data_IF_597878429786
#
_entry.id   IF_597878429786
#
_cell.length_a   1.000
_cell.length_b   1.000
_cell.length_c   1.000
_cell.angle_alpha   90.00
_cell.angle_beta   90.00
_cell.angle_gamma   90.00
#
_symmetry.space_group_name_H-M   'P 1'
#
loop_
_entity.id
_entity.type
_entity.pdbx_description
1 polymer ?
#
# COMPACT_ATOMS: atom_id res chain seq x y z
N UNK A 1 25.18 -12.86 9.22
CA UNK A 1 25.34 -11.38 8.32
C UNK A 1 24.56 -9.93 9.04
N UNK A 2 25.73 -9.22 8.93
CA UNK A 2 24.54 -7.64 9.74
C UNK A 2 23.72 -7.51 8.65
N UNK A 3 22.30 -7.47 9.01
CA UNK A 3 21.79 -6.75 8.33
C UNK A 3 21.58 -5.29 7.69
N UNK A 4 22.02 -5.34 6.77
CA UNK A 4 22.19 -4.35 5.50
C UNK A 4 21.39 -3.18 5.81
N UNK A 5 19.71 -3.47 5.44
CA UNK A 5 18.71 -2.72 5.70
C UNK A 5 17.59 -2.65 7.13
N UNK A 6 17.40 -1.63 7.71
CA UNK A 6 16.35 -2.15 8.52
C UNK A 6 14.65 -2.40 8.27
N UNK A 7 14.58 -1.64 7.24
CA UNK A 7 13.37 -1.82 6.49
C UNK A 7 13.05 -1.90 4.78
N UNK A 8 12.71 -2.66 4.25
CA UNK A 8 11.90 -2.62 2.65
C UNK A 8 10.88 -2.05 2.73
N UNK A 9 11.10 -0.28 1.58
CA UNK A 9 9.75 -0.27 1.69
C UNK A 9 9.15 -0.40 0.18
N UNK A 10 8.14 -1.13 -0.05
CA UNK A 10 7.62 -1.66 -1.27
C UNK A 10 6.48 -1.04 -1.36
N UNK A 11 6.54 -0.35 -3.04
CA UNK A 11 4.90 -0.29 -3.54
C UNK A 11 4.97 -0.38 -5.33
N UNK A 12 4.00 -0.51 -5.50
CA UNK A 12 3.75 -0.98 -7.21
C UNK A 12 3.60 0.63 -7.56
N UNK A 13 3.50 0.79 -8.54
CA UNK A 13 2.99 1.90 -9.61
C UNK A 13 3.10 1.62 -10.98
N UNK A 14 2.31 2.55 -11.88
CA UNK A 14 2.33 2.56 -13.51
C UNK A 14 1.73 3.76 -13.67
N UNK A 15 2.57 4.47 -14.60
CA UNK A 15 1.82 5.88 -15.34
C UNK A 15 1.51 6.45 -14.31
N UNK A 16 2.14 7.03 -13.16
CA UNK A 16 1.64 8.33 -12.03
C UNK A 16 3.35 8.43 -11.32
N UNK A 17 4.32 8.89 -12.25
CA UNK A 17 5.38 9.83 -12.15
C UNK A 17 5.58 10.50 -11.11
N UNK A 18 4.82 11.59 -10.90
CA UNK A 18 4.41 12.88 -10.09
C UNK A 18 4.29 12.66 -9.11
N UNK A 19 3.39 11.68 -8.77
CA UNK A 19 2.92 11.00 -7.50
C UNK A 19 4.03 10.23 -6.60
N UNK A 20 4.48 9.53 -7.68
CA UNK A 20 5.36 8.13 -7.35
C UNK A 20 6.74 9.02 -6.42
N UNK A 21 6.98 10.41 -7.18
CA UNK A 21 7.75 11.29 -6.82
C UNK A 21 7.72 11.37 -5.55
N UNK A 22 6.72 11.75 -5.31
CA UNK A 22 6.07 12.81 -3.89
C UNK A 22 6.32 11.61 -3.26
N UNK A 23 6.03 10.66 -3.33
CA UNK A 23 5.70 9.63 -2.31
C UNK A 23 7.18 9.10 -1.99
N UNK A 24 8.14 8.82 -3.00
CA UNK A 24 9.71 8.72 -2.87
C UNK A 24 10.61 9.37 -2.10
N UNK A 25 10.01 10.89 -2.34
CA UNK A 25 10.70 11.84 -1.34
C UNK A 25 10.23 12.00 -0.11
N UNK A 26 8.88 11.64 0.09
CA UNK A 26 8.12 11.67 1.61
C UNK A 26 8.88 10.43 2.41
N UNK A 27 9.35 9.24 1.89
CA UNK A 27 10.36 8.34 2.17
C UNK A 27 11.90 8.59 2.60
N UNK A 28 12.07 9.36 1.57
CA UNK A 28 13.94 9.92 1.69
C UNK A 28 13.72 10.82 3.20
N UNK A 29 12.45 11.39 2.92
CA UNK A 29 12.80 13.06 4.22
C UNK A 29 11.83 12.74 5.55
N UNK A 30 11.65 11.03 5.42
CA UNK A 30 11.01 11.05 6.61
C UNK A 30 12.13 10.89 8.02
N UNK A 31 13.12 11.10 7.96
CA UNK A 31 13.54 10.87 9.40
C UNK A 31 13.99 9.26 10.20
N UNK A 32 14.19 8.70 8.95
CA UNK A 32 14.57 7.59 10.01
C UNK A 32 16.32 7.21 10.07
N UNK A 33 16.27 6.99 11.18
CA UNK A 33 17.79 6.38 11.75
C UNK A 33 18.10 4.70 11.29
N UNK A 34 18.60 4.40 10.14
CA UNK A 34 19.05 3.58 9.85
C UNK A 34 19.15 3.56 8.06
N UNK A 35 19.27 2.10 7.49
CA UNK A 35 19.13 2.28 5.88
C UNK A 35 18.11 1.67 5.48
N UNK A 36 17.32 2.52 5.06
CA UNK A 36 15.94 2.22 3.90
C UNK A 36 15.93 1.43 2.67
N UNK A 37 15.86 0.25 1.95
CA UNK A 37 15.42 -0.26 1.40
C UNK A 37 14.16 0.29 0.21
N UNK A 38 14.13 1.14 -0.72
CA UNK A 38 13.01 1.59 -1.28
C UNK A 38 13.03 0.45 -2.66
N UNK A 39 12.03 -0.09 -2.77
CA UNK A 39 11.61 -1.09 -4.14
C UNK A 39 9.85 -0.61 -4.73
N UNK A 40 10.73 -0.42 -5.76
CA UNK A 40 9.21 -0.19 -6.75
C UNK A 40 9.10 -0.97 -8.03
N UNK A 41 7.78 -1.30 -7.85
CA UNK A 41 7.76 -2.78 -8.75
C UNK A 41 6.47 -1.90 -9.88
N UNK A 42 7.38 -1.43 -11.20
CA UNK A 42 6.27 -0.55 -12.15
C UNK A 42 5.89 -1.37 -13.44
N UNK A 43 4.81 -1.38 -13.39
CA UNK A 43 3.80 -2.18 -14.22
C UNK A 43 3.80 -1.62 -15.94
N UNK A 44 5.00 -1.10 -16.18
CA UNK A 44 5.11 -0.72 -17.83
C UNK A 44 4.54 0.21 -18.11
N UNK A 45 5.20 1.28 -17.22
CA UNK A 45 4.99 2.98 -17.45
C UNK A 45 5.53 2.88 -18.73
N UNK A 46 4.92 4.34 -19.30
CA UNK A 46 5.34 4.60 -20.95
C UNK A 46 4.82 6.39 -20.18
N UNK A 47 5.09 7.43 -19.19
CA UNK A 47 4.78 8.41 -19.27
C UNK A 47 6.55 8.91 -18.64
N UNK A 48 7.03 7.65 -18.64
CA UNK A 48 8.74 8.65 -18.50
C UNK A 48 8.69 7.95 -17.23
N UNK A 49 8.02 7.15 -16.14
CA UNK A 49 8.25 6.96 -14.71
C UNK A 49 9.63 6.12 -14.95
N UNK A 50 9.88 5.40 -15.87
CA UNK A 50 10.82 3.85 -15.69
C UNK A 50 12.38 4.77 -16.05
N UNK A 51 11.87 5.93 -17.07
CA UNK A 51 12.90 7.03 -17.62
C UNK A 51 13.65 7.31 -15.81
N UNK A 52 12.58 7.78 -15.25
CA UNK A 52 13.09 8.87 -14.10
C UNK A 52 13.59 7.49 -13.16
N UNK A 53 13.05 6.18 -12.62
CA UNK A 53 13.55 5.47 -12.11
C UNK A 53 14.86 4.80 -11.85
N UNK A 54 15.50 4.68 -13.45
CA UNK A 54 16.61 4.03 -14.29
C UNK A 54 17.43 5.08 -13.58
N UNK A 55 17.06 6.59 -13.49
CA UNK A 55 18.42 7.63 -12.73
C UNK A 55 18.34 7.67 -11.23
N UNK A 56 17.49 6.96 -10.21
CA UNK A 56 17.76 6.63 -8.81
C UNK A 56 18.36 5.77 -8.36
N UNK A 57 19.44 6.25 -7.99
CA UNK A 57 20.51 5.23 -7.30
C UNK A 57 20.65 4.62 -5.57
N UNK A 58 19.44 4.97 -5.43
CA UNK A 58 18.51 4.31 -4.00
C UNK A 58 17.36 4.05 -4.27
N UNK A 59 16.90 3.38 -5.33
CA UNK A 59 15.61 3.23 -5.59
C UNK A 59 16.11 1.51 -6.38
N UNK A 60 15.27 0.18 -5.58
CA UNK A 60 15.47 -0.58 -6.43
C UNK A 60 14.05 -0.84 -7.36
N UNK A 61 14.56 -0.89 -9.08
CA UNK A 61 13.32 -0.73 -10.04
C UNK A 61 13.02 -2.28 -10.38
N UNK A 62 11.86 -2.62 -10.35
CA UNK A 62 11.60 -4.05 -10.63
C UNK A 62 10.27 -4.10 -12.23
N UNK A 63 10.78 -4.12 -13.35
CA UNK A 63 9.54 -3.72 -14.15
C UNK A 63 9.05 -5.25 -14.63
N UNK A 64 7.96 -5.20 -14.48
CA UNK A 64 6.62 -6.19 -14.18
C UNK A 64 5.73 -5.54 -15.39
N UNK A 65 5.22 -5.62 -16.98
CA UNK A 65 4.70 -4.96 -17.55
C UNK A 65 3.08 -5.77 -17.45
N UNK A 66 2.13 -4.79 -17.00
CA UNK A 66 0.53 -5.12 -16.39
C UNK A 66 -0.36 -4.64 -17.23
N UNK A 67 -0.19 -5.27 -18.60
CA UNK A 67 -1.08 -4.80 -19.08
C UNK A 67 -2.77 -5.33 -19.31
N UNK A 68 -3.74 -4.70 -19.91
CA UNK A 68 -4.85 -5.27 -19.73
C UNK A 68 -5.19 -6.86 -20.25
N UNK A 69 -6.17 -7.45 -20.23
CA UNK A 69 -6.77 -8.74 -20.55
C UNK A 69 -8.09 -9.31 -20.12
N UNK A 70 -8.80 -10.00 -20.74
CA UNK A 70 -9.64 -10.03 -20.86
C UNK A 70 -9.73 -12.27 -20.07
N UNK A 71 -10.20 -12.43 -18.65
CA UNK A 71 -9.92 -13.71 -18.46
C UNK A 71 -10.67 -14.88 -19.03
N UNK A 72 -10.98 -15.78 -18.29
CA UNK A 72 -11.32 -17.06 -19.11
C UNK A 72 -13.01 -17.06 -18.59
N UNK A 73 -13.26 -16.07 -17.72
CA UNK A 73 -14.63 -15.37 -17.31
C UNK A 73 -15.27 -14.56 -18.00
N UNK A 74 -14.45 -13.38 -19.16
CA UNK A 74 -14.75 -12.89 -19.90
C UNK A 74 -14.53 -11.65 -18.92
N UNK A 75 -14.02 -11.09 -17.87
CA UNK A 75 -13.66 -10.27 -16.96
C UNK A 75 -12.47 -9.44 -17.79
N UNK A 76 -12.99 -8.29 -18.02
CA UNK A 76 -11.27 -7.63 -18.49
C UNK A 76 -10.79 -7.09 -16.82
N UNK A 77 -9.39 -7.37 -16.91
CA UNK A 77 -8.91 -7.42 -16.06
C UNK A 77 -7.43 -6.96 -16.21
N UNK A 78 -6.36 -7.09 -15.33
CA UNK A 78 -4.61 -6.96 -15.42
C UNK A 78 -4.19 -8.07 -15.62
N UNK A 79 -3.44 -8.71 -16.37
CA UNK A 79 -2.19 -9.60 -16.55
C UNK A 79 -1.97 -10.13 -15.04
N UNK A 80 -1.48 -9.25 -14.12
CA UNK A 80 -1.12 -9.87 -13.03
C UNK A 80 -2.15 -8.96 -11.86
N UNK A 81 -2.49 -10.35 -11.25
CA UNK A 81 -3.30 -9.51 -9.45
C UNK A 81 -2.28 -8.64 -9.17
N UNK A 82 -3.14 -8.05 -8.27
CA UNK A 82 -2.52 -6.99 -7.42
C UNK A 82 -1.55 -7.77 -6.42
N UNK A 83 -2.06 -9.22 -5.74
CA UNK A 83 -1.12 -9.89 -4.81
C UNK A 83 -0.18 -10.30 -5.35
N UNK A 84 0.24 -11.19 -6.91
CA UNK A 84 1.17 -11.02 -7.56
C UNK A 84 2.07 -10.22 -7.55
N UNK A 85 1.63 -8.89 -8.23
CA UNK A 85 2.38 -7.59 -8.45
C UNK A 85 3.06 -6.97 -7.25
N UNK A 86 2.12 -7.54 -6.08
CA UNK A 86 3.28 -6.73 -4.57
C UNK A 86 4.18 -7.98 -3.87
N UNK A 87 4.09 -9.09 -4.73
CA UNK A 87 4.66 -10.20 -3.89
C UNK A 87 6.29 -10.41 -4.58
N UNK A 88 6.39 -9.67 -5.94
CA UNK A 88 7.56 -9.74 -6.38
C UNK A 88 8.34 -8.49 -5.27
N UNK A 89 7.76 -7.79 -4.94
CA UNK A 89 8.82 -6.62 -4.37
C UNK A 89 9.05 -7.02 -2.99
N UNK A 90 8.03 -7.96 -1.95
CA UNK A 90 8.04 -8.37 -0.96
C UNK A 90 9.19 -9.93 -0.81
N UNK A 91 9.09 -10.40 -1.80
CA UNK A 91 9.67 -11.78 -1.95
C UNK A 91 11.27 -11.15 -1.91
N UNK A 92 11.57 -9.98 -2.62
CA UNK A 92 12.71 -9.25 -3.48
C UNK A 92 13.31 -8.34 -1.98
N UNK A 93 12.49 -8.32 -0.66
CA UNK A 93 12.77 -7.29 0.19
C UNK A 93 14.04 -8.41 0.87
N UNK A 94 14.78 -7.28 1.12
CA UNK A 94 16.12 -7.75 2.01
C UNK A 94 15.79 -7.48 3.96
N UNK A 95 15.17 -6.51 4.13
CA UNK A 95 14.66 -6.52 5.75
C UNK A 95 13.90 -7.34 6.16
N UNK A 96 13.49 -7.66 7.62
CA UNK A 96 12.73 -8.27 8.10
C UNK A 96 10.99 -6.94 8.04
N UNK A 97 11.45 -6.34 8.19
CA UNK A 97 10.21 -5.23 8.54
C UNK A 97 10.07 -4.49 7.20
N UNK A 98 8.82 -4.74 6.44
CA UNK A 98 7.99 -4.49 4.91
C UNK A 98 7.34 -3.52 5.20
N UNK A 99 7.64 -2.61 4.40
CA UNK A 99 6.33 -1.59 4.40
C UNK A 99 5.69 -1.34 3.25
N UNK A 100 4.46 -1.44 3.48
CA UNK A 100 3.23 -1.19 1.91
C UNK A 100 3.05 0.01 1.68
N UNK A 101 3.59 0.42 0.79
CA UNK A 101 2.91 1.93 0.46
C UNK A 101 2.23 1.54 -0.81
N UNK A 102 1.49 2.41 -0.96
CA UNK A 102 0.95 3.33 -2.80
C UNK A 102 2.17 4.30 -2.88
N UNK A 103 1.46 4.22 -4.46
CA UNK A 103 2.47 5.07 -4.81
C UNK A 103 2.21 6.82 -4.81
N UNK A 104 1.13 7.08 -4.07
CA UNK A 104 0.39 8.51 -3.47
C UNK A 104 -0.24 8.27 -2.80
N UNK A 105 0.55 7.35 -1.39
CA UNK A 105 0.53 7.81 0.56
C UNK A 105 1.90 8.84 0.52
N UNK A 106 1.88 10.08 0.90
CA UNK A 106 2.82 10.95 1.61
C UNK A 106 3.01 10.26 2.93
N UNK A 107 3.76 9.87 3.39
CA UNK A 107 4.03 9.89 4.89
C UNK A 107 4.22 11.35 5.73
N UNK A 108 4.04 11.08 6.79
CA UNK A 108 4.06 12.22 8.08
C UNK A 108 5.67 12.14 8.32
N UNK A 109 6.11 13.22 8.86
CA UNK A 109 7.50 13.06 9.45
C UNK A 109 7.90 12.06 10.68
N UNK A 110 8.64 11.62 10.47
CA UNK A 110 8.74 10.18 11.62
C UNK A 110 8.14 8.93 11.73
N UNK A 111 7.33 8.41 10.60
CA UNK A 111 6.14 8.40 10.29
C UNK A 111 7.18 6.38 10.69
N UNK A 112 7.75 6.35 9.85
CA UNK A 112 8.71 5.19 9.43
C UNK A 112 9.26 4.68 10.93
N UNK A 113 10.15 5.72 11.47
CA UNK A 113 11.04 5.37 12.82
C UNK A 113 9.89 4.54 14.12
N UNK A 114 8.65 5.45 14.42
CA UNK A 114 7.89 5.06 15.12
C UNK A 114 7.36 3.81 14.89
N UNK A 115 6.63 3.71 13.70
CA UNK A 115 5.99 2.60 13.06
C UNK A 115 7.42 1.13 13.15
N UNK A 116 8.65 1.38 12.61
CA UNK A 116 9.46 0.29 13.12
C UNK A 116 10.27 0.35 14.69
N UNK A 117 10.09 1.09 15.39
CA UNK A 117 10.28 0.98 16.69
C UNK A 117 9.31 0.06 17.54
N UNK A 118 8.35 1.01 17.43
CA UNK A 118 7.06 -0.13 18.21
C UNK A 118 6.85 -1.86 17.59
N UNK A 119 6.57 -1.70 16.12
CA UNK A 119 7.18 -3.22 15.34
C UNK A 119 8.22 -3.93 16.29
N UNK A 120 9.15 -3.67 16.00
CA UNK A 120 10.87 -4.38 16.36
C UNK A 120 10.61 -4.34 17.88
N UNK A 121 10.03 -4.05 19.07
CA UNK A 121 9.88 -3.42 20.40
C UNK A 121 9.09 -4.72 20.61
N UNK A 122 7.92 -5.05 20.02
CA UNK A 122 6.72 -6.00 20.21
C UNK A 122 7.78 -7.26 19.63
N UNK A 123 7.90 -7.54 18.93
CA UNK A 123 8.62 -8.76 18.17
C UNK A 123 9.50 -9.31 18.90
N UNK A 124 10.78 -8.55 19.79
CA UNK A 124 11.64 -8.72 21.08
C UNK A 124 11.21 -9.19 21.49
N UNK A 125 9.94 -8.73 22.23
CA UNK A 125 9.24 -8.88 23.59
C UNK A 125 7.96 -10.12 23.46
N UNK A 126 8.76 -11.01 22.62
CA UNK A 126 7.72 -12.01 22.14
C UNK A 126 5.98 -12.08 21.73
N UNK A 127 6.50 -11.13 21.40
CA UNK A 127 4.72 -10.99 20.84
C UNK A 127 4.62 -11.09 19.10
N UNK A 128 3.47 -12.42 19.22
CA UNK A 128 3.11 -12.60 17.41
C UNK A 128 2.70 -11.26 17.06
N UNK A 129 3.33 -10.60 16.16
CA UNK A 129 3.07 -9.37 16.05
C UNK A 129 3.30 -9.81 14.10
N UNK A 130 2.00 -9.92 13.19
CA UNK A 130 2.27 -10.38 11.76
C UNK A 130 2.65 -8.50 11.09
N UNK A 131 1.96 -7.85 11.71
CA UNK A 131 2.11 -5.98 11.61
C UNK A 131 1.92 -5.18 11.91
N UNK A 132 1.55 -4.41 11.27
CA UNK A 132 0.99 -2.62 12.03
C UNK A 132 0.68 -1.78 11.03
N UNK A 133 -0.89 -0.77 10.51
CA UNK A 133 -1.42 0.01 9.70
C UNK A 133 -0.99 1.02 10.51
N UNK A 134 -1.05 2.03 9.42
CA UNK A 134 -0.75 2.99 9.72
C UNK A 134 -2.29 3.93 9.46
N UNK A 135 -2.32 4.82 10.73
CA UNK A 135 -3.40 5.98 10.43
C UNK A 135 -3.24 6.93 9.10
N UNK A 136 -4.41 6.63 8.16
CA UNK A 136 -4.37 7.04 6.91
C UNK A 136 -5.11 8.73 6.60
N UNK A 137 -5.41 9.39 6.13
CA UNK A 137 -6.35 10.07 5.55
C UNK A 137 -6.10 9.85 4.12
N UNK A 138 -7.90 10.27 3.41
CA UNK A 138 -7.78 10.46 2.04
C UNK A 138 -8.20 11.98 1.71
N UNK A 139 -7.20 12.40 1.27
CA UNK A 139 -6.84 13.61 0.69
C UNK A 139 -7.61 13.96 -0.25
N UNK A 140 -8.06 15.06 -0.87
CA UNK A 140 -9.01 15.70 0.13
C UNK A 140 -10.08 15.73 0.91
N UNK A 141 -10.91 14.37 0.86
CA UNK A 141 -12.33 13.83 1.04
C UNK A 141 -12.09 13.75 2.95
N UNK A 142 -11.21 13.16 3.67
CA UNK A 142 -11.33 13.32 5.31
C UNK A 142 -10.30 14.50 5.55
N UNK A 143 -11.15 15.06 6.78
CA UNK A 143 -9.96 15.80 7.34
C UNK A 143 -9.83 15.22 8.60
N UNK A 144 -9.61 13.34 8.92
CA UNK A 144 -9.61 12.75 10.03
C UNK A 144 -8.29 11.58 9.37
N UNK A 145 -7.65 11.34 10.25
CA UNK A 145 -6.91 10.03 10.08
C UNK A 145 -7.39 8.67 10.90
N UNK A 146 -7.48 7.60 10.15
CA UNK A 146 -8.44 6.44 10.24
C UNK A 146 -7.36 4.92 10.25
N UNK A 147 -7.66 4.07 10.44
CA UNK A 147 -7.13 2.92 10.50
C UNK A 147 -8.54 1.91 10.40
N UNK A 148 -8.51 1.26 9.23
CA UNK A 148 -9.73 0.42 8.93
C UNK A 148 -9.72 -0.93 9.77
N UNK A 149 -10.79 -1.86 9.98
CA UNK A 149 -11.28 -2.75 10.36
C UNK A 149 -11.61 -3.68 9.40
N UNK A 150 -11.69 -4.89 9.51
CA UNK A 150 -12.10 -5.64 9.21
C UNK A 150 -13.01 -6.82 9.55
N UNK A 151 -13.90 -7.91 9.31
CA UNK A 151 -14.25 -8.70 9.95
C UNK A 151 -13.66 -8.98 11.31
N UNK A 152 -14.06 -9.71 12.19
CA UNK A 152 -13.11 -9.38 13.38
C UNK A 152 -12.86 -8.61 14.49
N UNK A 153 -12.91 -7.25 13.53
CA UNK A 153 -12.19 -6.08 13.96
C UNK A 153 -10.97 -6.26 14.57
N UNK A 154 -10.46 -6.97 13.36
CA UNK A 154 -9.08 -6.85 13.07
C UNK A 154 -8.40 -5.92 12.26
N UNK A 155 -7.05 -5.51 12.40
CA UNK A 155 -6.43 -4.09 11.65
C UNK A 155 -6.04 -4.20 10.54
N UNK A 156 -7.13 -3.90 9.56
CA UNK A 156 -6.36 -3.87 8.24
C UNK A 156 -5.21 -3.06 7.65
N UNK A 157 -3.97 -3.41 7.19
CA UNK A 157 -2.90 -2.94 6.39
C UNK A 157 -2.80 -2.75 5.15
N UNK A 158 -3.81 -1.66 5.00
CA UNK A 158 -4.10 -0.92 3.68
C UNK A 158 -2.73 -0.49 3.39
N UNK A 159 -1.77 0.60 4.32
CA UNK A 159 -0.53 0.47 4.65
C UNK A 159 0.44 0.95 5.62
N UNK A 160 1.30 0.50 5.88
CA UNK A 160 2.00 -0.48 7.21
C UNK A 160 3.09 -1.30 6.97
N UNK A 161 3.30 -1.56 8.29
CA UNK A 161 4.45 -2.65 8.28
C UNK A 161 3.90 -3.98 8.20
N UNK A 162 4.90 -4.84 7.57
CA UNK A 162 4.37 -6.83 7.98
C UNK A 162 6.11 -6.51 8.48
N UNK A 163 5.66 -8.02 8.73
CA UNK A 163 6.83 -8.62 9.82
C UNK A 163 6.84 -9.88 8.68
N UNK A 164 8.17 -9.68 7.90
CA UNK A 164 8.67 -10.80 6.35
C UNK A 164 7.97 -12.35 7.46
N UNK A 165 8.63 -12.81 8.57
CA UNK A 165 8.32 -14.07 8.86
C UNK A 165 6.98 -14.31 9.15
N UNK A 166 6.39 -13.58 9.14
CA UNK A 166 4.56 -13.60 9.58
C UNK A 166 3.88 -13.72 7.95
N UNK A 167 4.69 -13.18 6.81
CA UNK A 167 4.03 -13.37 5.39
C UNK A 167 4.69 -14.70 5.10
N UNK A 168 5.81 -14.96 5.19
CA UNK A 168 6.06 -15.84 5.26
C UNK A 168 5.28 -17.45 5.72
N UNK A 169 4.71 -17.28 6.58
CA UNK A 169 4.44 -17.90 7.33
C UNK A 169 2.57 -18.56 7.01
N UNK A 170 2.19 -17.38 6.21
CA UNK A 170 0.81 -17.12 5.79
C UNK A 170 0.82 -17.63 4.01
N UNK A 171 2.05 -17.44 3.66
CA UNK A 171 2.50 -17.87 1.88
C UNK A 171 2.07 -16.79 1.31
N UNK A 172 2.46 -15.61 2.23
CA UNK A 172 2.06 -14.07 1.43
C UNK A 172 1.35 -13.44 1.04
N UNK A 173 0.92 -12.65 0.06
CA UNK A 173 -0.61 -12.08 -0.67
C UNK A 173 -0.87 -13.30 -1.40
N UNK A 174 -2.24 -13.47 -1.34
CA UNK A 174 -3.02 -14.31 -2.37
C UNK A 174 -2.72 -13.59 -3.33
N UNK A 175 -2.25 -14.65 -4.69
CA UNK A 175 -2.00 -14.25 -6.20
C UNK A 175 -3.05 -14.62 -7.22
N UNK A 176 -4.23 -15.59 -6.76
CA UNK A 176 -5.44 -15.89 -7.08
C UNK A 176 -6.88 -15.68 -7.29
N UNK A 177 -6.82 -15.54 -5.91
CA UNK A 177 -8.81 -15.48 -5.75
C UNK A 177 -8.65 -14.03 -5.99
N UNK A 178 -8.12 -12.87 -6.36
CA UNK A 178 -8.27 -11.34 -6.03
C UNK A 178 -7.70 -10.67 -7.18
N UNK A 179 -8.50 -10.03 -8.01
CA UNK A 179 -7.94 -8.89 -9.11
C UNK A 179 -7.66 -8.06 -8.74
N UNK A 180 -7.52 -7.08 -7.55
CA UNK A 180 -6.82 -6.12 -7.08
C UNK A 180 -7.57 -5.46 -5.92
N UNK A 181 -8.93 -5.45 -5.12
CA UNK A 181 -9.44 -5.09 -3.89
C UNK A 181 -9.44 -6.49 -3.21
N UNK A 182 -9.53 -6.17 -1.81
CA UNK A 182 -9.36 -7.38 -0.72
C UNK A 182 -8.11 -8.28 -0.67
N UNK A 183 -7.28 -8.36 -1.29
CA UNK A 183 -6.11 -8.97 -0.90
C UNK A 183 -5.41 -8.40 0.25
N UNK A 184 -5.05 -7.07 0.79
CA UNK A 184 -4.87 -6.75 1.92
C UNK A 184 -5.76 -7.13 3.30
N UNK A 185 -7.15 -7.27 2.93
CA UNK A 185 -7.79 -8.07 3.98
C UNK A 185 -7.79 -9.14 4.05
N UNK A 186 -7.66 -9.75 3.02
CA UNK A 186 -7.59 -11.19 2.90
C UNK A 186 -6.19 -11.88 3.51
N UNK A 187 -5.13 -11.44 3.72
CA UNK A 187 -4.04 -11.29 4.42
C UNK A 187 -4.08 -11.34 5.79
N UNK A 188 -4.62 -9.89 6.15
CA UNK A 188 -4.99 -9.41 7.50
C UNK A 188 -6.19 -10.51 8.33
N UNK A 189 -6.55 -11.04 7.11
CA UNK A 189 -7.38 -12.72 8.19
C UNK A 189 -6.50 -13.06 8.00
N UNK A 190 -5.41 -14.10 7.07
CA UNK A 190 -4.78 -15.15 7.33
C UNK A 190 -3.82 -14.97 8.31
N UNK A 191 -3.34 -13.84 8.88
CA UNK A 191 -2.31 -13.38 9.77
C UNK A 191 -2.92 -13.85 10.65
N UNK A 192 -4.44 -12.80 11.14
CA UNK A 192 -4.72 -13.12 12.67
C UNK A 192 -5.39 -14.32 12.69
N UNK A 193 -5.59 -15.38 11.69
CA UNK A 193 -6.26 -16.68 11.95
C UNK A 193 -4.88 -17.48 12.29
N UNK A 194 -3.91 -17.15 12.05
CA UNK A 194 -2.62 -18.01 12.46
C UNK A 194 -1.96 -17.91 13.48
N UNK A 195 -2.77 -16.96 14.37
CA UNK A 195 -2.64 -15.75 15.39
C UNK A 195 -1.27 -14.73 15.39
N UNK A 196 -1.26 -14.48 14.23
CA UNK A 196 -0.21 -13.19 13.93
C UNK A 196 -0.97 -12.05 14.05
N UNK A 197 -0.80 -11.09 15.14
CA UNK A 197 -1.80 -9.73 15.51
C UNK A 197 -1.53 -8.75 14.75
N UNK A 198 -2.46 -7.64 13.82
CA UNK A 198 -2.26 -6.75 13.50
C UNK A 198 -2.97 -5.96 14.20
N UNK A 199 -1.99 -4.36 14.52
CA UNK A 199 -2.31 -3.78 15.00
C UNK A 199 -2.48 -1.71 14.74
N UNK A 200 -2.99 -1.28 15.03
CA UNK A 200 -2.93 0.42 14.64
C UNK A 200 -1.58 0.40 15.18
N UNK A 201 -0.56 1.64 14.28
CA UNK A 201 0.63 2.05 14.72
C UNK A 201 0.37 3.06 15.38
N UNK A 202 0.33 3.42 16.63
CA UNK A 202 0.05 4.97 17.04
C UNK A 202 1.30 6.01 16.30
N UNK A 203 1.00 7.23 16.48
CA UNK A 203 1.67 8.27 15.89
C UNK A 203 1.98 8.36 14.53
N UNK A 204 1.58 7.35 13.58
CA UNK A 204 2.22 6.96 12.04
C UNK A 204 1.08 7.13 11.44
N UNK A 205 1.41 8.73 10.90
CA UNK A 205 0.49 8.96 9.97
C UNK A 205 0.88 9.44 8.80
N UNK A 206 -0.55 9.43 7.41
CA UNK A 206 -0.26 9.35 6.01
C UNK A 206 -1.51 9.96 5.96
N UNK A 207 -0.99 11.13 4.35
CA UNK A 207 -2.42 11.02 3.40
C UNK A 207 -1.93 10.52 2.02
N UNK A 208 -3.30 9.50 1.92
CA UNK A 208 -3.27 9.26 0.66
C UNK A 208 -4.11 10.06 -0.35
N UNK A 209 -3.28 10.30 -1.17
CA UNK A 209 -4.13 11.10 -2.08
C UNK A 209 -4.66 10.78 -3.00
N UNK A 210 -6.33 10.90 -2.41
CA UNK A 210 -7.24 10.42 -3.74
C UNK A 210 -7.54 11.33 -5.00
N UNK A 211 -7.50 10.52 -6.39
CA UNK A 211 -7.90 11.25 -7.06
C UNK A 211 -9.20 11.96 -7.03
N UNK A 212 -8.95 13.29 -7.64
CA UNK A 212 -10.65 14.14 -7.83
C UNK A 212 -11.31 12.81 -8.91
N UNK A 213 -12.28 12.93 -8.57
CA UNK A 213 -13.24 12.29 -9.29
C UNK A 213 -13.21 12.89 -10.84
N UNK A 214 -12.91 12.81 -11.89
CA UNK A 214 -13.13 13.30 -13.09
C UNK A 214 -14.40 12.26 -13.36
N UNK A 215 -15.52 12.63 -13.68
CA UNK A 215 -16.78 11.94 -13.98
C UNK A 215 -16.87 10.92 -13.28
N UNK A 216 -18.13 10.54 -13.34
CA UNK A 216 -19.15 9.10 -12.31
C UNK A 216 -18.43 7.66 -12.98
N UNK A 217 -17.01 7.33 -12.50
CA UNK A 217 -16.64 6.14 -13.19
C UNK A 217 -17.30 4.91 -13.54
N UNK A 218 -17.86 4.23 -13.94
CA UNK A 218 -18.45 2.64 -13.72
C UNK A 218 -16.99 1.90 -12.67
N UNK A 219 -17.69 1.48 -11.85
CA UNK A 219 -17.07 0.91 -10.61
C UNK A 219 -17.04 -0.84 -11.44
N UNK A 220 -15.33 -1.50 -11.79
CA UNK A 220 -15.23 -2.47 -12.39
C UNK A 220 -15.63 -3.16 -12.00
N UNK A 221 -15.78 -4.46 -12.85
CA UNK A 221 -16.90 -5.56 -12.64
C UNK A 221 -15.92 -6.57 -11.64
N UNK A 222 -14.25 -6.45 -11.72
CA UNK A 222 -13.49 -7.62 -10.30
C UNK A 222 -13.64 -7.05 -9.40
N UNK A 223 -13.91 -5.69 -8.99
CA UNK A 223 -14.36 -5.11 -7.75
C UNK A 223 -15.28 -5.53 -6.98
N UNK A 224 -16.58 -5.76 -7.56
CA UNK A 224 -17.59 -6.91 -6.94
C UNK A 224 -17.01 -7.90 -7.04
N UNK A 225 -16.38 -8.70 -7.91
CA UNK A 225 -15.97 -9.99 -7.98
C UNK A 225 -15.26 -10.15 -6.94
N UNK A 226 -14.00 -9.32 -6.64
CA UNK A 226 -13.24 -9.39 -5.05
C UNK A 226 -14.07 -9.70 -4.06
N UNK A 227 -14.95 -8.23 -4.15
CA UNK A 227 -15.57 -8.49 -2.54
C UNK A 227 -16.83 -9.11 -2.45
N UNK A 228 -17.10 -10.04 -3.28
CA UNK A 228 -18.18 -11.15 -2.79
C UNK A 228 -17.36 -12.67 -2.77
N UNK A 229 -16.23 -12.40 -3.53
CA UNK A 229 -15.06 -13.78 -2.79
C UNK A 229 -14.85 -13.35 -1.23
N UNK A 230 -14.21 -12.29 -1.16
CA UNK A 230 -13.62 -12.07 0.17
C UNK A 230 -14.82 -12.27 1.09
N UNK A 231 -16.28 -11.80 0.78
CA UNK A 231 -17.67 -12.36 1.67
C UNK A 231 -17.85 -13.88 2.22
N UNK A 232 -17.41 -14.51 0.79
CA UNK A 232 -17.63 -15.85 0.81
C UNK A 232 -16.36 -16.55 1.60
N UNK A 233 -15.18 -15.88 1.17
CA UNK A 233 -13.99 -16.40 2.31
C UNK A 233 -14.08 -16.72 3.54
N UNK A 234 -14.76 -15.24 4.18
CA UNK A 234 -14.92 -14.56 5.35
C UNK A 234 -16.05 -13.89 5.76
N UNK A 235 -17.26 -14.88 5.92
CA UNK A 235 -18.61 -14.87 6.16
C UNK A 235 -18.72 -14.36 7.33
N UNK A 236 -17.84 -13.55 8.23
CA UNK A 236 -17.96 -13.01 9.49
C UNK A 236 -18.67 -11.80 9.71
N UNK A 237 -19.47 -10.99 10.50
CA UNK A 237 -20.14 -9.82 10.45
C UNK A 237 -18.92 -8.70 11.24
N UNK A 238 -18.58 -7.98 10.58
CA UNK A 238 -18.24 -6.28 10.74
C UNK A 238 -18.23 -5.87 11.96
N UNK A 239 -16.95 -5.86 12.99
CA UNK A 239 -17.01 -4.95 13.97
C UNK A 239 -16.54 -3.74 13.81
N UNK A 240 -17.37 -2.67 13.46
CA UNK A 240 -16.51 -1.54 13.66
C UNK A 240 -16.12 -1.53 12.03
N UNK A 241 -16.41 -0.05 11.34
CA UNK A 241 -15.59 0.54 10.29
C UNK A 241 -14.05 0.67 10.19
N UNK A 242 -14.07 2.08 10.98
CA UNK A 242 -12.62 1.95 11.23
C UNK A 242 -12.07 2.47 12.30
N UNK A 243 -10.57 3.04 13.36
CA UNK A 243 -10.16 3.39 14.60
C UNK A 243 -10.15 4.92 13.72
N UNK A 244 -11.15 5.50 14.66
CA UNK A 244 -10.86 7.28 13.81
C UNK A 244 -9.93 7.84 14.76
N UNK A 245 -9.14 9.10 14.65
CA UNK A 245 -8.28 9.92 15.22
C UNK A 245 -8.70 11.45 14.39
N UNK A 246 -9.60 12.21 15.06
CA UNK A 246 -9.50 14.01 14.39
C UNK A 246 -8.72 14.90 15.60
N UNK A 247 -8.21 15.75 14.80
CA UNK A 247 -7.58 17.13 15.35
C UNK A 247 -6.34 16.72 15.62
N UNK A 248 -5.83 16.27 14.57
CA UNK A 248 -4.34 15.91 15.07
C UNK A 248 -3.50 16.69 14.04
N UNK A 249 -2.79 17.48 14.23
CA UNK A 249 -2.19 18.54 13.52
C UNK A 249 -0.50 17.99 12.80
N UNK A 250 -0.77 17.49 11.98
CA UNK A 250 0.79 17.18 11.69
C UNK A 250 0.64 17.70 10.36
N UNK A 251 1.77 18.21 9.95
CA UNK A 251 1.90 18.77 8.47
C UNK A 251 2.33 17.89 7.58
N UNK A 252 2.08 17.37 6.68
CA UNK A 252 2.17 16.58 5.41
C UNK A 252 2.05 17.55 4.34
N UNK A 253 3.11 17.36 3.43
CA UNK A 253 3.34 18.15 1.83
C UNK A 253 2.55 17.42 0.76
N UNK A 254 1.68 18.08 0.65
CA UNK A 254 0.37 17.62 -0.62
C UNK A 254 0.40 18.44 -1.31
N UNK A 255 2.07 19.21 -1.84
CA UNK A 255 1.89 20.14 -2.84
C UNK A 255 2.00 18.89 -4.19
N UNK A 256 2.20 18.00 -4.33
CA UNK A 256 2.23 17.34 -5.46
C UNK A 256 0.63 16.40 -5.98
N UNK A 257 -0.62 16.86 -4.69
CA UNK A 257 -1.96 16.68 -5.09
C UNK A 257 -2.36 17.56 -6.06
N UNK A 258 -1.81 18.95 -5.45
CA UNK A 258 -2.04 19.99 -6.36
C UNK A 258 -1.61 20.12 -7.94
N UNK A 259 -0.32 20.08 -7.87
CA UNK A 259 0.34 19.36 -9.34
C UNK A 259 -0.18 18.75 -9.91
N UNK A 260 -0.96 17.43 -9.77
CA UNK A 260 -1.35 16.36 -10.24
C UNK A 260 -2.53 16.93 -10.73
N UNK A 261 -3.57 16.97 -9.63
CA UNK A 261 -4.93 18.05 -9.93
C UNK A 261 -5.09 18.62 -10.77
N UNK A 262 -4.37 19.75 -11.03
CA UNK A 262 -3.95 20.43 -12.08
C UNK A 262 -3.60 20.35 -13.54
N UNK A 263 -2.60 19.43 -13.79
CA UNK A 263 -2.28 18.86 -14.55
C UNK A 263 -3.79 18.23 -15.51
N UNK A 264 -4.15 17.43 -14.24
CA UNK A 264 -5.67 16.44 -14.64
C UNK A 264 -7.04 17.30 -15.37
N UNK A 265 -6.87 18.21 -14.44
CA UNK A 265 -8.00 18.64 -14.50
C UNK A 265 -7.97 20.06 -16.31
N UNK A 266 -6.62 20.64 -16.60
CA UNK A 266 -6.09 21.81 -17.42
C UNK A 266 -5.84 20.55 -18.56
N UNK A 267 -5.31 19.01 -18.68
CA UNK A 267 -5.68 18.64 -19.92
C UNK A 267 -6.19 17.27 -19.96
N UNK A 268 -7.30 17.56 -19.56
CA UNK A 268 -8.74 16.67 -19.93
C UNK A 268 -8.17 14.92 -19.42
N UNK A 269 -7.72 14.49 -18.01
CA UNK A 269 -7.18 13.33 -17.29
C UNK A 269 -8.57 12.31 -17.93
N UNK A 270 -8.11 11.33 -19.39
CA UNK A 270 -8.84 10.15 -19.86
C UNK A 270 -8.14 9.14 -19.80
N UNK A 271 -6.89 8.91 -19.73
CA UNK A 271 -5.74 8.38 -19.97
C UNK A 271 -5.69 7.26 -18.74
N UNK A 272 -6.00 7.04 -17.95
CA UNK A 272 -5.88 5.98 -16.91
C UNK A 272 -6.73 4.91 -17.12
N UNK A 273 -8.20 5.27 -18.07
CA UNK A 273 -9.10 3.87 -18.27
C UNK A 273 -9.18 3.22 -19.60
N UNK A 274 -8.06 3.96 -20.41
CA UNK A 274 -8.39 3.70 -21.90
C UNK A 274 -7.44 3.17 -22.84
N UNK A 275 -6.83 2.86 -21.61
CA UNK A 275 -5.22 1.71 -22.16
C UNK A 275 -4.91 0.81 -21.48
#
# INVERSE_FOLDING_TARGET
>A
MKEIYQISVVMGSKNRKNLLKATINSIRTNGFNGNIEIIVVDGGSTDGTCDWLAKQTDVFTIVQPNYSIVDKNGVRCKAHPWGEFMNIGFKYSHADYIVMVSDDLILAPGCLQKGYDELRRRVKSGEKIGGGAFYFREYPRHNYYRVITIPKGYVNINHGFYYKPALEDVNWLDEINYYFYCGDGDITMRLNEKGWKTIPLNECYAAHLVHLPVKKKKIPKWNQIDMDTFNKLYPYKRIGDAIKKANINIKIDISAFWRYALKNVLCGYDNYVRK
#
